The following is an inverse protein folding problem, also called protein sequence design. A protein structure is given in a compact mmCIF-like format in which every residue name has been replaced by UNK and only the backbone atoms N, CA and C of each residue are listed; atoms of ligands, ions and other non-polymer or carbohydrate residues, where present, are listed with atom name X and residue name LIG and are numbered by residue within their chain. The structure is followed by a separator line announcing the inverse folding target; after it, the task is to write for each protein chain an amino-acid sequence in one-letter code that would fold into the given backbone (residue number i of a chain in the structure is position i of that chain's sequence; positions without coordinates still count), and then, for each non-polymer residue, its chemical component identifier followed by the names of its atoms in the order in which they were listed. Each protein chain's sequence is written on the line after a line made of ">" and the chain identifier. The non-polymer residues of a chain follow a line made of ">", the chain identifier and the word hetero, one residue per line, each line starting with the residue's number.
data_IF_457438335112
#
_entry.id   IF_457438335112
#
_cell.length_a   1.000
_cell.length_b   1.000
_cell.length_c   1.000
_cell.angle_alpha   90.00
_cell.angle_beta   90.00
_cell.angle_gamma   90.00
#
_symmetry.space_group_name_H-M   'P 1'
#
loop_
_entity.id
_entity.type
_entity.pdbx_description
1 polymer ?
#
# COMPACT_ATOMS: atom_id res chain seq x y z
N UNK A 1 34.72 2.86 -63.05
CA UNK A 1 33.61 3.48 -61.71
C UNK A 1 34.43 2.78 -60.86
N UNK A 2 35.13 3.95 -59.78
CA UNK A 2 35.58 3.95 -59.17
C UNK A 2 34.78 3.84 -57.74
N UNK A 3 34.44 3.21 -57.12
CA UNK A 3 33.51 3.20 -55.70
C UNK A 3 34.16 3.78 -54.53
N UNK A 4 34.53 4.86 -54.41
CA UNK A 4 34.85 5.97 -53.13
C UNK A 4 33.91 4.88 -51.48
N UNK A 5 34.82 4.03 -51.09
CA UNK A 5 35.07 4.39 -49.64
C UNK A 5 35.21 5.41 -48.93
N UNK A 6 34.05 5.74 -48.50
CA UNK A 6 33.53 7.22 -47.66
C UNK A 6 34.18 6.75 -46.27
N UNK A 7 35.54 6.44 -45.98
CA UNK A 7 35.89 6.42 -44.53
C UNK A 7 35.73 7.12 -43.51
N UNK A 8 34.23 6.83 -42.88
CA UNK A 8 34.31 7.75 -41.47
C UNK A 8 35.17 7.99 -40.37
N UNK A 9 35.45 9.12 -39.91
CA UNK A 9 36.73 9.25 -39.31
C UNK A 9 36.31 8.70 -37.98
N UNK A 10 37.23 7.87 -37.19
CA UNK A 10 37.42 7.67 -35.99
C UNK A 10 36.97 8.49 -35.15
N UNK A 11 36.38 8.54 -34.12
CA UNK A 11 35.97 9.44 -33.12
C UNK A 11 36.80 9.60 -32.35
N UNK A 12 37.51 10.63 -32.36
CA UNK A 12 38.30 11.01 -31.42
C UNK A 12 37.78 11.60 -30.18
N UNK A 13 37.91 10.78 -28.95
CA UNK A 13 37.53 11.28 -28.06
C UNK A 13 38.22 12.52 -27.34
N UNK A 14 37.42 13.92 -27.56
CA UNK A 14 37.90 14.70 -27.23
C UNK A 14 37.98 15.04 -25.72
N UNK A 15 38.56 16.37 -25.14
CA UNK A 15 38.12 16.75 -23.25
C UNK A 15 37.25 16.91 -23.51
N UNK A 16 36.37 17.59 -24.55
CA UNK A 16 35.15 18.07 -23.68
C UNK A 16 34.08 16.51 -23.53
N UNK A 17 34.13 15.46 -24.40
CA UNK A 17 33.29 14.32 -24.06
C UNK A 17 33.75 13.29 -23.05
N UNK A 18 35.07 13.84 -22.80
CA UNK A 18 35.30 12.82 -20.85
C UNK A 18 35.07 13.93 -20.25
N UNK A 19 34.69 15.60 -20.26
CA UNK A 19 34.12 16.13 -19.17
C UNK A 19 32.69 15.99 -19.03
N UNK A 20 32.33 15.65 -20.40
CA UNK A 20 30.70 15.41 -19.96
C UNK A 20 30.08 14.13 -19.56
N UNK A 21 31.46 12.81 -19.88
CA UNK A 21 31.11 11.67 -19.66
C UNK A 21 31.00 11.82 -17.97
N UNK A 22 32.14 12.44 -17.49
CA UNK A 22 32.78 12.49 -15.65
C UNK A 22 31.05 13.18 -15.10
N UNK A 23 30.77 14.65 -15.86
CA UNK A 23 29.66 14.98 -15.10
C UNK A 23 28.43 14.81 -15.01
N UNK A 24 28.06 13.40 -16.47
CA UNK A 24 26.77 12.79 -16.23
C UNK A 24 27.00 11.25 -15.25
N UNK A 25 28.27 10.68 -15.18
CA UNK A 25 28.57 9.67 -14.60
C UNK A 25 28.30 10.36 -13.43
N UNK A 26 28.32 11.75 -12.52
CA UNK A 26 27.97 11.57 -10.94
C UNK A 26 26.89 12.35 -10.67
N UNK A 27 26.21 12.70 -11.84
CA UNK A 27 24.83 12.43 -11.82
C UNK A 27 24.30 11.81 -11.76
N UNK A 28 24.08 10.26 -13.04
CA UNK A 28 24.00 8.73 -12.83
C UNK A 28 23.93 8.18 -11.63
N UNK A 29 25.63 8.40 -10.67
CA UNK A 29 25.57 7.74 -9.59
C UNK A 29 24.95 8.70 -8.56
N UNK A 30 24.53 9.69 -8.47
CA UNK A 30 23.73 9.83 -7.68
C UNK A 30 21.91 10.23 -7.74
N UNK A 31 21.83 9.69 -8.78
CA UNK A 31 20.72 9.06 -9.01
C UNK A 31 20.20 7.77 -8.67
N UNK A 32 21.06 7.01 -9.11
CA UNK A 32 21.25 5.74 -8.70
C UNK A 32 21.51 5.55 -6.69
N UNK A 33 22.41 6.34 -6.18
CA UNK A 33 22.38 6.29 -4.84
C UNK A 33 20.88 6.72 -4.26
N UNK A 34 20.12 7.95 -4.68
CA UNK A 34 19.05 8.56 -4.03
C UNK A 34 17.84 7.47 -4.57
N UNK A 35 18.02 6.77 -5.55
CA UNK A 35 17.36 5.80 -6.04
C UNK A 35 17.45 4.54 -5.20
N UNK A 36 18.71 3.90 -4.70
CA UNK A 36 18.55 3.17 -4.19
C UNK A 36 18.52 3.30 -2.85
N UNK A 37 18.43 4.76 -2.31
CA UNK A 37 17.82 4.67 -0.18
C UNK A 37 16.13 4.65 -0.78
N UNK A 38 15.83 5.20 -2.01
CA UNK A 38 14.91 5.33 -1.71
C UNK A 38 13.78 3.80 -2.03
N UNK A 39 14.52 3.28 -2.63
CA UNK A 39 13.85 1.72 -2.35
C UNK A 39 13.97 0.70 -1.16
N UNK A 40 15.05 0.64 -0.61
CA UNK A 40 15.75 0.48 0.73
C UNK A 40 14.49 1.36 1.77
N UNK A 41 14.22 2.55 1.63
CA UNK A 41 13.10 3.07 2.74
C UNK A 41 12.17 2.75 2.24
N UNK A 42 11.16 2.28 0.73
CA UNK A 42 10.24 1.99 0.93
C UNK A 42 10.08 0.95 1.18
N UNK A 43 10.76 -0.53 1.19
CA UNK A 43 10.68 -1.87 2.06
C UNK A 43 9.93 -1.65 3.37
N UNK A 44 11.29 -0.79 4.08
CA UNK A 44 11.14 -0.50 5.24
C UNK A 44 9.80 -0.17 5.58
N UNK A 45 9.16 0.85 5.03
CA UNK A 45 8.09 1.33 4.95
C UNK A 45 6.60 0.28 4.79
N UNK A 46 6.87 -0.46 4.11
CA UNK A 46 5.95 -1.54 3.27
C UNK A 46 5.64 -2.30 4.90
N UNK A 47 7.08 -2.79 5.29
CA UNK A 47 7.36 -3.95 6.57
C UNK A 47 6.53 -3.17 7.78
N UNK A 48 6.80 -1.97 7.97
CA UNK A 48 6.48 -1.21 9.29
C UNK A 48 5.28 -0.74 9.15
N UNK A 49 4.50 -1.15 8.16
CA UNK A 49 3.02 -0.50 8.10
C UNK A 49 2.15 -2.00 8.06
N UNK A 50 2.75 -3.08 7.27
CA UNK A 50 2.43 -4.77 7.52
C UNK A 50 2.52 -5.04 9.35
N UNK A 51 3.40 -4.43 10.07
CA UNK A 51 3.80 -4.59 11.32
C UNK A 51 2.43 -4.19 12.15
N UNK A 52 2.19 -2.59 11.89
CA UNK A 52 1.49 -2.03 12.38
C UNK A 52 0.31 -2.71 12.28
N UNK A 53 -0.52 -2.45 11.25
CA UNK A 53 -1.75 -3.44 10.73
C UNK A 53 -1.61 -4.85 11.44
N UNK A 54 -0.77 -5.60 11.64
CA UNK A 54 -1.11 -7.08 12.07
C UNK A 54 -1.03 -6.69 13.60
N UNK A 55 -0.11 -6.02 14.20
CA UNK A 55 -0.54 -5.66 15.35
C UNK A 55 -2.41 -5.12 15.92
N UNK A 56 -2.20 -4.13 15.39
CA UNK A 56 -3.34 -3.68 15.77
C UNK A 56 -4.61 -4.02 15.25
N UNK A 57 -4.74 -4.89 14.30
CA UNK A 57 -5.83 -5.77 13.71
C UNK A 57 -6.04 -6.74 15.05
N UNK A 58 -4.81 -7.88 14.65
CA UNK A 58 -4.89 -8.90 15.20
C UNK A 58 -5.60 -9.10 17.34
N UNK A 59 -4.57 -7.79 17.68
CA UNK A 59 -3.79 -7.82 18.96
C UNK A 59 -4.46 -7.02 19.58
N UNK A 60 -4.85 -5.69 19.24
CA UNK A 60 -5.27 -4.92 19.93
C UNK A 60 -6.62 -4.13 19.37
N UNK A 61 -6.99 -4.66 17.87
CA UNK A 61 -8.42 -3.97 17.52
C UNK A 61 -9.74 -4.38 18.01
N UNK A 62 -10.23 -3.35 17.46
CA UNK A 62 -12.03 -3.99 17.66
C UNK A 62 -12.19 -5.24 17.91
N UNK A 63 -11.70 -6.36 17.17
CA UNK A 63 -11.87 -7.98 17.11
C UNK A 63 -11.01 -8.55 17.92
N UNK A 64 -10.45 -7.79 19.11
CA UNK A 64 -9.77 -8.46 20.02
C UNK A 64 -10.75 -8.59 21.11
N UNK A 65 -10.61 -10.01 21.60
CA UNK A 65 -11.17 -10.45 22.98
C UNK A 65 -10.75 -9.99 23.87
N UNK A 66 -9.22 -10.26 24.00
CA UNK A 66 -8.55 -10.01 25.16
C UNK A 66 -9.18 -8.24 25.56
N UNK A 67 -8.81 -7.11 24.37
CA UNK A 67 -9.35 -5.83 24.84
C UNK A 67 -10.83 -5.73 25.21
N UNK A 68 -11.88 -5.92 24.58
CA UNK A 68 -13.25 -6.21 25.12
C UNK A 68 -13.25 -6.97 26.46
N UNK A 69 -12.79 -8.12 26.63
CA UNK A 69 -12.94 -8.54 28.18
C UNK A 69 -12.04 -7.65 29.54
N UNK A 70 -10.86 -6.73 28.68
CA UNK A 70 -10.50 -6.02 30.03
C UNK A 70 -11.03 -4.74 29.75
N UNK A 71 -11.58 -4.36 28.91
CA UNK A 71 -12.26 -3.16 28.66
C UNK A 71 -14.22 -3.37 29.72
N UNK A 72 -14.64 -4.35 29.34
CA UNK A 72 -15.82 -4.95 29.91
C UNK A 72 -15.75 -5.10 31.61
N UNK A 73 -14.37 -6.05 31.50
CA UNK A 73 -14.02 -6.10 33.01
C UNK A 73 -13.79 -4.74 34.07
N UNK A 74 -13.28 -4.18 33.72
CA UNK A 74 -12.83 -2.34 33.88
C UNK A 74 -14.51 -1.59 34.22
N UNK A 75 -15.41 -2.00 33.16
CA UNK A 75 -16.82 -0.95 33.65
C UNK A 75 -17.70 -2.01 35.02
N UNK A 76 -17.49 -3.10 34.41
CA UNK A 76 -17.76 -4.43 35.72
C UNK A 76 -17.56 -3.85 37.01
N UNK A 77 -16.06 -3.76 37.20
CA UNK A 77 -15.32 -3.92 38.42
C UNK A 77 -15.51 -2.50 38.96
N UNK A 78 -15.97 -1.16 38.30
CA UNK A 78 -16.14 0.17 38.39
C UNK A 78 -17.63 0.23 39.28
N UNK A 79 -18.30 -0.54 38.71
CA UNK A 79 -20.04 -0.42 38.90
C UNK A 79 -20.20 -1.41 40.13
N UNK A 80 -19.68 -2.35 40.18
CA UNK A 80 -19.91 -3.48 41.20
C UNK A 80 -19.82 -2.96 42.27
N UNK A 81 -18.53 -1.97 42.38
CA UNK A 81 -17.73 -1.27 43.76
C UNK A 81 -18.84 -1.13 44.88
N UNK A 82 -19.95 -0.46 44.53
CA UNK A 82 -20.75 0.33 45.31
C UNK A 82 -22.07 0.20 45.24
N UNK A 83 -22.45 -1.02 44.37
CA UNK A 83 -24.09 -1.69 44.62
C UNK A 83 -24.32 -2.46 45.36
N UNK A 84 -25.54 -2.03 45.92
CA UNK A 84 -26.43 -2.98 46.54
C UNK A 84 -28.03 -2.98 45.43
N UNK A 85 -28.27 -4.25 44.83
CA UNK A 85 -29.25 -4.35 44.05
C UNK A 85 -30.70 -4.40 44.81
N UNK A 86 -31.85 -4.23 44.68
CA UNK A 86 -32.81 -4.99 44.80
C UNK A 86 -33.63 -5.94 43.50
N UNK A 87 -34.21 -6.99 43.90
CA UNK A 87 -34.76 -7.84 43.09
C UNK A 87 -35.03 -7.65 41.72
N UNK A 88 -35.61 -6.13 41.62
CA UNK A 88 -36.61 -5.49 41.06
C UNK A 88 -35.16 -4.81 39.82
N UNK A 89 -34.36 -3.82 40.09
CA UNK A 89 -33.27 -3.89 39.72
C UNK A 89 -32.59 -4.63 39.25
N UNK A 90 -32.28 -5.41 39.61
CA UNK A 90 -31.49 -6.97 39.19
C UNK A 90 -32.17 -7.59 37.84
N UNK A 91 -33.31 -7.58 37.76
CA UNK A 91 -34.43 -7.66 36.41
C UNK A 91 -33.73 -6.45 35.48
N UNK A 92 -34.37 -5.60 35.61
CA UNK A 92 -33.95 -4.32 34.92
C UNK A 92 -32.82 -4.18 34.50
N UNK A 93 -31.72 -4.14 35.06
CA UNK A 93 -30.11 -3.92 34.34
C UNK A 93 -30.29 -5.56 34.14
N UNK A 94 -30.85 -6.50 33.87
CA UNK A 94 -30.17 -7.90 33.08
C UNK A 94 -31.00 -7.68 31.68
N UNK A 95 -32.56 -7.01 31.67
CA UNK A 95 -32.67 -6.71 30.60
C UNK A 95 -32.17 -5.93 29.76
N UNK A 96 -31.42 -4.98 30.22
CA UNK A 96 -30.57 -3.74 29.77
C UNK A 96 -29.52 -4.26 29.21
N UNK A 97 -28.48 -4.70 29.91
CA UNK A 97 -27.55 -5.28 29.54
C UNK A 97 -28.02 -6.15 28.53
N UNK A 98 -28.72 -7.20 28.52
CA UNK A 98 -28.97 -8.20 26.99
C UNK A 98 -29.90 -7.08 25.85
N UNK A 99 -30.64 -6.17 26.26
CA UNK A 99 -30.49 -5.57 24.83
C UNK A 99 -30.11 -4.23 24.59
N UNK A 100 -28.72 -3.63 25.26
CA UNK A 100 -27.52 -3.03 24.43
C UNK A 100 -26.52 -4.02 24.07
N UNK A 101 -26.31 -5.13 24.12
CA UNK A 101 -25.44 -6.15 24.11
C UNK A 101 -25.93 -7.03 22.78
N UNK A 102 -27.60 -7.10 22.90
CA UNK A 102 -28.76 -7.37 21.30
C UNK A 102 -28.56 -6.13 19.95
N UNK A 103 -28.46 -5.10 20.70
CA UNK A 103 -28.72 -3.75 19.75
C UNK A 103 -27.33 -3.50 19.04
N UNK A 104 -26.02 -3.75 20.23
CA UNK A 104 -24.52 -3.75 19.47
C UNK A 104 -24.75 -4.65 18.69
N UNK A 105 -24.57 -5.74 18.94
CA UNK A 105 -24.60 -7.26 17.79
C UNK A 105 -25.39 -6.82 16.80
N UNK A 106 -27.05 -6.63 16.84
CA UNK A 106 -27.71 -6.28 15.48
C UNK A 106 -26.83 -5.31 14.57
N UNK A 107 -26.76 -4.12 15.27
CA UNK A 107 -26.49 -2.89 14.51
C UNK A 107 -25.50 -3.52 13.60
N UNK A 108 -24.09 -3.79 14.65
CA UNK A 108 -23.09 -4.12 13.61
C UNK A 108 -23.19 -5.08 12.38
N UNK A 109 -23.90 -6.45 12.81
CA UNK A 109 -24.72 -7.44 11.74
C UNK A 109 -25.12 -6.48 10.54
N UNK A 110 -26.56 -5.83 11.26
CA UNK A 110 -27.45 -5.13 10.19
C UNK A 110 -26.48 -4.43 9.29
N UNK A 111 -25.54 -3.23 9.61
CA UNK A 111 -24.62 -2.41 9.14
C UNK A 111 -23.96 -3.06 8.11
N UNK A 112 -23.37 -4.54 8.61
CA UNK A 112 -21.87 -5.22 7.79
C UNK A 112 -22.94 -6.09 6.47
N UNK A 113 -24.34 -6.33 7.00
CA UNK A 113 -25.27 -7.27 6.14
C UNK A 113 -25.93 -6.13 5.15
N UNK A 114 -26.04 -4.91 5.02
CA UNK A 114 -26.77 -3.75 4.14
C UNK A 114 -26.56 -4.30 2.85
N UNK A 115 -27.38 -4.54 1.83
CA UNK A 115 -27.18 -4.64 0.61
C UNK A 115 -26.56 -3.83 0.25
N UNK A 116 -25.00 -4.40 -0.22
CA UNK A 116 -23.95 -3.50 -0.72
C UNK A 116 -23.91 -3.82 -2.30
N UNK A 117 -24.40 -3.08 -3.23
CA UNK A 117 -24.13 -2.81 -4.55
C UNK A 117 -22.66 -2.87 -5.21
N UNK A 118 -21.31 -3.13 -4.06
CA UNK A 118 -19.84 -2.65 -4.58
C UNK A 118 -19.15 -3.76 -4.20
N UNK A 119 -17.85 -3.93 -5.10
CA UNK A 119 -17.42 -5.26 -5.07
C UNK A 119 -16.71 -4.77 -3.12
N UNK A 120 -16.11 -3.74 -3.05
CA UNK A 120 -16.24 -3.61 -1.04
C UNK A 120 -16.32 -3.51 -0.02
N UNK A 121 -18.30 -4.10 -0.53
CA UNK A 121 -19.01 -4.16 0.51
C UNK A 121 -19.32 -5.67 0.64
N UNK A 122 -18.79 -6.38 -0.64
CA UNK A 122 -19.00 -7.99 -0.77
C UNK A 122 -18.01 -8.49 0.05
N UNK A 123 -16.55 -7.29 0.01
CA UNK A 123 -15.38 -8.27 0.59
C UNK A 123 -15.35 -8.28 2.25
N UNK A 124 -16.08 -7.09 2.73
CA UNK A 124 -16.50 -6.54 4.13
C UNK A 124 -17.27 -8.05 4.57
N UNK A 125 -18.34 -8.12 3.72
CA UNK A 125 -19.30 -9.31 3.92
C UNK A 125 -18.78 -10.37 4.44
N UNK A 126 -17.82 -10.82 3.12
CA UNK A 126 -17.17 -12.35 3.02
C UNK A 126 -16.21 -12.04 4.48
N UNK A 127 -15.42 -11.37 4.95
CA UNK A 127 -14.33 -11.06 6.19
C UNK A 127 -15.31 -11.43 7.06
N UNK A 128 -16.73 -10.30 6.91
CA UNK A 128 -17.32 -10.95 8.98
C UNK A 128 -18.07 -12.30 9.55
N UNK A 129 -18.52 -12.30 8.19
CA UNK A 129 -19.12 -14.41 7.78
C UNK A 129 -18.29 -15.50 7.53
N UNK A 130 -16.78 -14.59 7.82
CA UNK A 130 -15.35 -15.98 7.79
C UNK A 130 -15.16 -15.60 8.92
N UNK A 131 -15.02 -14.96 10.18
CA UNK A 131 -14.34 -14.51 11.04
C UNK A 131 -15.51 -14.87 12.28
N UNK A 132 -16.67 -14.44 12.44
CA UNK A 132 -17.28 -13.75 13.13
C UNK A 132 -18.83 -14.61 12.54
N UNK A 133 -19.49 -15.71 13.72
CA UNK A 133 -20.70 -15.78 13.78
C UNK A 133 -21.66 -15.11 14.56
N UNK A 134 -22.30 -14.67 14.13
CA UNK A 134 -23.52 -13.40 14.81
C UNK A 134 -24.53 -14.31 15.04
N UNK A 135 -24.74 -15.51 14.91
CA UNK A 135 -26.11 -16.19 16.02
C UNK A 135 -25.14 -16.55 16.99
N UNK A 136 -23.99 -17.23 16.76
CA UNK A 136 -23.26 -17.55 18.19
C UNK A 136 -22.89 -16.40 19.49
N UNK A 137 -22.75 -15.32 18.71
CA UNK A 137 -22.37 -14.24 19.90
C UNK A 137 -23.78 -13.82 20.45
N UNK A 138 -24.75 -13.73 20.28
CA UNK A 138 -26.27 -13.65 20.21
C UNK A 138 -26.78 -14.74 21.27
N UNK A 139 -26.31 -16.36 20.54
CA UNK A 139 -26.82 -17.00 21.51
C UNK A 139 -26.03 -16.40 22.73
N UNK A 140 -25.08 -16.31 23.03
CA UNK A 140 -23.72 -16.23 24.19
C UNK A 140 -24.74 -14.66 24.94
N UNK A 141 -25.25 -13.79 24.76
CA UNK A 141 -25.56 -12.95 25.58
C UNK A 141 -26.53 -12.80 27.12
N UNK A 142 -27.58 -13.87 26.76
CA UNK A 142 -28.63 -14.31 27.87
C UNK A 142 -27.50 -14.72 28.67
N UNK A 143 -26.55 -15.61 28.51
CA UNK A 143 -25.83 -16.49 29.63
C UNK A 143 -24.33 -15.45 30.23
N UNK A 144 -24.20 -14.46 29.38
CA UNK A 144 -23.61 -13.47 29.78
C UNK A 144 -23.75 -12.85 30.91
N UNK A 145 -25.22 -11.81 30.14
CA UNK A 145 -25.79 -11.00 30.79
C UNK A 145 -26.29 -11.32 32.37
N UNK A 146 -26.69 -12.80 32.23
CA UNK A 146 -27.21 -13.48 33.52
C UNK A 146 -26.12 -13.95 34.58
N UNK A 147 -25.08 -14.56 33.64
CA UNK A 147 -23.63 -14.31 34.36
C UNK A 147 -23.07 -13.33 35.27
N UNK A 148 -23.45 -12.17 34.75
CA UNK A 148 -22.93 -10.83 35.10
C UNK A 148 -23.55 -10.34 36.39
N UNK A 149 -24.82 -10.37 35.96
CA UNK A 149 -26.17 -9.86 37.48
C UNK A 149 -25.97 -10.90 38.56
N UNK A 150 -26.30 -12.61 38.23
CA UNK A 150 -26.19 -12.88 39.52
C UNK A 150 -24.76 -13.30 40.03
N UNK A 151 -23.61 -12.37 39.89
CA UNK A 151 -22.60 -12.61 39.95
C UNK A 151 -22.57 -11.09 41.37
N UNK A 152 -23.21 -10.22 40.76
CA UNK A 152 -23.20 -8.61 41.26
C UNK A 152 -24.08 -9.14 42.72
N UNK A 153 -25.44 -9.67 42.03
CA UNK A 153 -25.97 -9.80 43.70
C UNK A 153 -25.60 -10.93 44.92
N UNK A 154 -24.56 -11.27 44.94
CA UNK A 154 -23.84 -12.44 45.90
C UNK A 154 -23.30 -11.84 46.61
N UNK A 155 -23.95 -12.05 48.38
CA UNK A 155 -23.81 -11.16 49.27
C UNK A 155 -22.05 -11.18 49.80
N UNK A 156 -21.22 -12.06 48.68
CA UNK A 156 -19.94 -11.47 49.28
C UNK A 156 -19.34 -10.53 48.51
N UNK A 157 -18.19 -9.84 49.79
CA UNK A 157 -17.36 -9.13 50.06
C UNK A 157 -16.85 -8.68 48.18
N UNK A 158 -17.32 -6.78 47.88
CA UNK A 158 -16.77 -6.54 46.77
C UNK A 158 -15.53 -6.95 45.96
N UNK A 159 -14.57 -7.68 47.00
CA UNK A 159 -13.39 -8.34 46.52
C UNK A 159 -13.75 -9.91 45.86
N UNK A 160 -14.77 -10.32 46.41
CA UNK A 160 -14.67 -11.71 45.85
C UNK A 160 -15.62 -11.54 44.48
N UNK A 161 -16.76 -10.67 44.43
CA UNK A 161 -17.01 -9.83 43.32
C UNK A 161 -15.73 -10.13 42.20
N UNK A 162 -14.68 -8.92 42.54
CA UNK A 162 -13.99 -8.51 41.33
C UNK A 162 -13.56 -9.77 40.97
N UNK A 163 -12.71 -11.24 41.91
CA UNK A 163 -12.02 -11.96 41.48
C UNK A 163 -12.74 -13.22 40.86
N UNK A 164 -14.31 -13.12 40.84
CA UNK A 164 -15.30 -14.05 40.43
C UNK A 164 -16.01 -13.75 39.38
N UNK A 165 -15.44 -11.63 38.81
CA UNK A 165 -16.02 -11.14 37.41
C UNK A 165 -14.42 -11.58 36.96
N UNK A 166 -13.45 -11.38 37.00
CA UNK A 166 -12.57 -11.32 36.37
C UNK A 166 -12.44 -13.30 36.25
N UNK A 167 -12.35 -14.08 36.87
CA UNK A 167 -12.55 -15.33 36.91
C UNK A 167 -13.49 -15.56 35.49
N UNK A 168 -14.25 -15.21 35.87
CA UNK A 168 -15.46 -15.77 34.61
C UNK A 168 -15.66 -15.48 33.47
N UNK A 169 -15.18 -13.89 33.26
CA UNK A 169 -14.27 -13.29 32.20
C UNK A 169 -13.47 -14.18 31.66
N UNK A 170 -12.45 -14.62 32.02
CA UNK A 170 -11.47 -15.06 31.70
C UNK A 170 -11.77 -16.36 31.36
N UNK A 171 -12.72 -17.11 31.95
CA UNK A 171 -13.55 -18.49 31.81
C UNK A 171 -14.16 -18.51 30.33
N UNK A 172 -14.68 -17.23 30.38
CA UNK A 172 -15.53 -17.19 29.09
C UNK A 172 -14.86 -17.00 28.09
N UNK A 173 -13.66 -15.84 28.00
CA UNK A 173 -12.22 -15.65 27.31
C UNK A 173 -11.78 -17.10 27.07
N UNK A 174 -11.98 -18.26 27.69
CA UNK A 174 -11.18 -19.46 27.28
C UNK A 174 -12.17 -20.84 27.30
N UNK A 175 -13.42 -20.65 27.18
CA UNK A 175 -14.78 -21.12 25.93
C UNK A 175 -15.19 -20.24 24.77
N UNK A 176 -14.84 -19.13 24.58
CA UNK A 176 -14.73 -18.45 23.65
C UNK A 176 -13.10 -18.68 22.51
N UNK A 177 -12.72 -19.57 23.18
CA UNK A 177 -11.38 -19.73 22.68
C UNK A 177 -11.37 -20.25 21.16
N UNK A 178 -11.19 -18.94 20.74
CA UNK A 178 -10.67 -19.15 19.19
C UNK A 178 -9.06 -19.38 18.97
N UNK A 179 -8.92 -19.89 18.05
CA UNK A 179 -6.96 -19.88 17.87
C UNK A 179 -7.05 -18.74 17.47
N UNK A 180 -7.31 -17.57 17.13
CA UNK A 180 -6.81 -16.16 17.20
C UNK A 180 -6.06 -15.63 18.59
N UNK A 181 -6.62 -16.23 19.61
CA UNK A 181 -6.02 -15.84 20.87
C UNK A 181 -4.57 -16.04 21.12
N UNK A 182 -4.45 -17.38 20.86
CA UNK A 182 -2.81 -17.68 20.76
C UNK A 182 -2.43 -17.00 19.64
N UNK A 183 -2.93 -17.19 18.75
CA UNK A 183 -1.70 -16.34 17.71
C UNK A 183 -2.06 -14.99 17.95
N UNK A 184 -2.54 -14.18 18.31
CA UNK A 184 -2.85 -12.61 18.83
C UNK A 184 -1.72 -12.39 19.98
N UNK A 185 -1.53 -13.38 21.23
CA UNK A 185 -0.87 -13.31 22.27
C UNK A 185 0.74 -13.57 21.77
N UNK A 186 0.93 -14.56 20.80
CA UNK A 186 2.08 -15.25 20.00
C UNK A 186 2.90 -13.80 18.89
N UNK A 187 1.84 -13.05 18.13
CA UNK A 187 1.90 -11.58 17.70
C UNK A 187 2.17 -10.54 18.29
N UNK A 188 1.65 -10.75 19.67
CA UNK A 188 2.15 -9.40 20.31
C UNK A 188 3.12 -9.85 21.01
N UNK A 189 3.65 -11.08 21.36
CA UNK A 189 5.13 -11.33 21.88
C UNK A 189 6.14 -10.86 20.80
N UNK A 190 5.75 -11.37 19.76
CA UNK A 190 6.72 -10.96 18.63
C UNK A 190 6.94 -9.54 18.41
N UNK A 191 6.14 -8.92 18.03
CA UNK A 191 6.02 -7.23 17.92
C UNK A 191 6.92 -6.56 19.12
N UNK A 192 6.29 -7.14 20.14
CA UNK A 192 7.48 -6.48 21.24
C UNK A 192 9.04 -6.76 21.61
N UNK A 193 9.01 -7.89 21.37
CA UNK A 193 10.20 -8.54 21.58
C UNK A 193 11.02 -7.76 20.42
N UNK A 194 10.44 -7.68 19.01
CA UNK A 194 11.49 -7.16 17.61
C UNK A 194 11.55 -5.74 17.98
N UNK A 195 10.48 -4.81 18.41
CA UNK A 195 10.85 -3.86 18.35
C UNK A 195 11.30 -3.24 20.31
N UNK A 196 11.69 -3.86 20.64
CA UNK A 196 11.76 -3.70 22.31
C UNK A 196 11.02 -3.00 23.00
N UNK A 197 9.67 -3.42 23.27
CA UNK A 197 9.00 -2.66 23.84
C UNK A 197 7.75 -3.00 24.38
N UNK A 198 7.35 -2.63 25.87
CA UNK A 198 6.33 -3.48 26.62
C UNK A 198 5.08 -3.11 26.81
N UNK A 199 4.95 -1.84 25.91
CA UNK A 199 3.39 -2.09 25.85
C UNK A 199 3.20 -1.52 24.18
N UNK A 200 1.86 -1.80 24.27
CA UNK A 200 0.70 -1.13 22.53
C UNK A 200 1.20 0.13 22.34
N UNK A 201 1.03 1.38 23.69
CA UNK A 201 1.12 3.09 23.30
C UNK A 201 2.52 2.56 23.16
N UNK A 202 3.54 2.81 23.32
CA UNK A 202 4.69 3.00 23.32
C UNK A 202 4.85 2.39 21.81
N UNK A 203 4.92 0.71 21.49
CA UNK A 203 5.11 0.34 19.93
C UNK A 203 4.10 1.33 18.81
N UNK A 204 2.78 1.76 19.03
CA UNK A 204 2.36 2.15 17.85
C UNK A 204 3.09 4.04 17.84
N UNK A 205 3.65 4.50 19.13
CA UNK A 205 4.10 5.79 19.00
C UNK A 205 5.41 5.69 18.25
N UNK A 206 6.00 4.14 18.42
CA UNK A 206 7.50 4.20 17.78
C UNK A 206 7.38 3.59 16.20
N UNK A 207 6.23 2.75 16.18
CA UNK A 207 6.01 3.08 14.78
C UNK A 207 5.75 3.71 13.48
N UNK A 208 4.81 4.92 14.62
CA UNK A 208 4.31 5.68 13.89
C UNK A 208 5.55 6.74 13.47
N UNK A 209 6.20 6.86 14.18
CA UNK A 209 7.38 7.64 14.27
C UNK A 209 8.29 7.72 13.11
N UNK A 210 8.61 6.71 13.14
CA UNK A 210 9.32 5.82 12.12
C UNK A 210 9.12 6.19 11.03
N UNK A 211 7.30 5.90 10.71
CA UNK A 211 6.72 6.01 9.39
C UNK A 211 6.66 7.44 9.00
N UNK A 212 6.59 8.59 9.80
CA UNK A 212 6.52 9.44 9.74
C UNK A 212 7.81 10.30 9.10
N UNK A 213 8.97 9.63 9.60
CA UNK A 213 10.55 9.71 9.32
C UNK A 213 10.68 9.29 8.06
N UNK A 214 10.28 8.57 7.63
CA UNK A 214 10.92 7.69 6.63
C UNK A 214 9.84 8.24 5.45
N UNK A 215 8.50 8.52 5.82
CA UNK A 215 7.94 9.55 5.13
C UNK A 215 8.32 10.56 4.40
N UNK A 216 8.70 11.36 5.20
CA UNK A 216 9.75 13.10 4.95
C UNK A 216 10.71 12.58 3.98
N UNK A 217 11.92 11.87 4.31
CA UNK A 217 13.16 11.16 3.79
C UNK A 217 12.96 11.47 2.66
N UNK A 218 11.69 9.85 2.18
CA UNK A 218 11.73 9.01 1.13
C UNK A 218 11.21 10.28 0.18
N UNK A 219 10.35 11.41 0.23
CA UNK A 219 10.26 12.06 -0.70
C UNK A 219 11.40 12.95 -1.05
N UNK A 220 12.23 13.34 0.03
CA UNK A 220 13.20 14.44 -0.29
C UNK A 220 14.22 13.42 -1.16
N UNK A 221 14.31 12.25 -1.06
CA UNK A 221 15.57 11.25 -2.23
C UNK A 221 14.50 11.20 -3.52
N UNK A 222 13.00 10.99 -3.86
CA UNK A 222 12.61 11.22 -4.57
C UNK A 222 12.81 12.35 -5.94
N UNK A 223 12.76 13.71 -4.99
CA UNK A 223 13.06 14.85 -5.65
C UNK A 223 14.08 15.23 -5.98
N UNK A 224 15.27 15.04 -5.34
CA UNK A 224 16.90 14.88 -5.41
C UNK A 224 16.81 13.64 -6.86
N UNK A 225 16.23 12.79 -7.13
CA UNK A 225 16.76 11.38 -7.88
C UNK A 225 16.11 12.50 -8.99
N UNK A 226 14.57 12.90 -9.21
CA UNK A 226 14.17 13.46 -10.79
C UNK A 226 14.96 15.12 -10.83
N UNK A 227 15.28 15.63 -10.01
CA UNK A 227 16.44 16.47 -9.75
C UNK A 227 17.84 16.08 -10.72
N UNK A 228 18.13 15.08 -10.44
CA UNK A 228 19.42 14.58 -11.19
C UNK A 228 19.05 14.00 -12.54
N UNK A 229 17.85 13.64 -12.79
CA UNK A 229 17.38 13.25 -14.41
C UNK A 229 16.89 14.68 -15.11
N UNK A 230 15.91 15.59 -14.12
CA UNK A 230 15.94 17.21 -14.65
C UNK A 230 17.57 17.80 -15.16
N UNK A 231 18.18 18.00 -14.46
CA UNK A 231 19.69 18.47 -14.81
C UNK A 231 20.56 17.63 -16.13
N UNK A 232 20.29 16.32 -16.33
CA UNK A 232 20.91 15.62 -17.22
C UNK A 232 20.17 15.72 -18.69
N UNK A 233 18.44 15.68 -18.67
CA UNK A 233 18.08 16.49 -19.53
C UNK A 233 17.95 18.26 -20.11
N UNK A 234 18.51 18.86 -18.73
CA UNK A 234 18.48 20.60 -19.36
C UNK A 234 20.26 20.69 -19.73
N UNK A 235 21.56 19.47 -19.58
CA UNK A 235 22.26 19.85 -19.69
C UNK A 235 22.70 19.03 -21.29
N UNK A 236 21.81 17.93 -21.64
CA UNK A 236 21.44 17.36 -23.26
C UNK A 236 20.64 18.87 -23.89
N UNK A 237 19.92 19.43 -23.33
CA UNK A 237 19.26 20.57 -24.02
C UNK A 237 20.43 21.88 -24.22
N UNK A 238 21.02 22.04 -23.53
CA UNK A 238 22.32 22.95 -23.81
C UNK A 238 23.19 22.48 -24.71
N UNK A 239 23.87 21.25 -24.44
CA UNK A 239 24.28 20.86 -25.57
C UNK A 239 24.01 19.73 -27.12
N UNK A 240 22.55 20.34 -27.26
CA UNK A 240 21.86 19.62 -28.46
C UNK A 240 21.91 20.19 -29.89
N UNK A 241 23.26 21.43 -30.16
CA UNK A 241 23.52 22.01 -31.23
C UNK A 241 24.96 21.15 -31.66
N UNK A 242 25.92 20.47 -30.48
CA UNK A 242 27.02 19.34 -30.73
C UNK A 242 26.63 18.18 -31.51
N UNK A 243 26.84 18.11 -32.37
CA UNK A 243 26.58 16.46 -32.92
C UNK A 243 27.67 15.25 -32.65
N UNK A 244 28.66 15.41 -32.74
CA UNK A 244 29.68 14.51 -31.93
C UNK A 244 29.59 13.91 -30.30
N UNK A 245 28.65 15.21 -29.60
CA UNK A 245 28.22 14.54 -28.27
C UNK A 245 26.83 13.85 -27.94
N UNK A 246 26.30 14.03 -29.29
CA UNK A 246 25.03 13.64 -29.01
C UNK A 246 24.35 12.10 -28.63
N UNK A 247 25.42 11.24 -29.54
CA UNK A 247 25.43 9.73 -29.43
C UNK A 247 25.59 9.59 -27.64
N UNK A 248 26.79 10.08 -27.05
CA UNK A 248 27.28 10.00 -25.58
C UNK A 248 26.41 10.31 -25.15
N UNK A 249 25.32 11.70 -25.39
CA UNK A 249 24.32 12.34 -24.52
C UNK A 249 23.54 11.00 -24.81
N UNK A 250 22.74 11.00 -25.52
CA UNK A 250 21.93 10.00 -25.47
C UNK A 250 21.67 8.86 -24.59
N UNK A 251 23.05 7.53 -24.89
CA UNK A 251 23.52 6.74 -24.26
C UNK A 251 23.06 6.82 -22.72
N UNK A 252 23.99 7.83 -21.98
CA UNK A 252 23.78 8.07 -20.58
C UNK A 252 22.70 8.80 -20.22
N UNK A 253 21.53 9.29 -21.42
CA UNK A 253 20.42 9.23 -20.78
C UNK A 253 19.45 8.23 -20.91
N UNK A 254 19.97 7.26 -21.70
CA UNK A 254 19.10 6.06 -22.12
C UNK A 254 19.13 5.17 -19.93
N UNK A 255 20.48 5.22 -19.55
CA UNK A 255 20.89 4.55 -18.45
C UNK A 255 20.16 5.65 -17.06
N UNK A 256 19.90 6.36 -16.87
CA UNK A 256 18.94 7.75 -16.28
C UNK A 256 17.77 7.03 -16.53
N UNK A 257 16.85 6.44 -17.64
CA UNK A 257 15.55 5.82 -18.05
C UNK A 257 16.20 4.49 -16.91
N UNK A 258 16.83 3.86 -17.35
CA UNK A 258 16.73 2.43 -16.45
C UNK A 258 16.71 2.41 -15.62
N UNK A 259 17.54 4.02 -14.65
CA UNK A 259 17.37 3.71 -13.13
C UNK A 259 16.31 4.14 -12.66
N UNK A 260 15.45 5.46 -13.67
CA UNK A 260 13.92 5.90 -13.29
C UNK A 260 13.10 4.39 -13.33
N UNK A 261 13.45 3.90 -14.66
CA UNK A 261 12.31 2.59 -14.51
C UNK A 261 12.28 1.79 -12.74
N UNK A 262 13.77 1.16 -12.92
CA UNK A 262 13.83 0.04 -11.86
C UNK A 262 13.25 0.60 -10.75
N UNK A 263 13.91 2.18 -9.92
CA UNK A 263 12.64 2.75 -8.98
C UNK A 263 11.07 2.78 -8.90
N UNK A 264 10.92 3.33 -9.87
CA UNK A 264 9.57 3.79 -10.03
C UNK A 264 8.76 2.49 -10.17
N UNK A 265 9.20 0.85 -10.56
CA UNK A 265 8.57 0.05 -10.60
C UNK A 265 8.25 -0.69 -8.66
N UNK A 266 9.57 -0.36 -8.85
CA UNK A 266 10.05 -1.31 -6.79
C UNK A 266 9.52 -0.53 -6.20
N UNK A 267 9.70 1.15 -5.83
CA UNK A 267 9.58 1.56 -4.75
C UNK A 267 7.52 1.84 -4.77
N UNK A 268 7.06 2.11 -3.45
CA UNK A 268 5.96 2.04 -3.06
C UNK A 268 5.61 3.43 -4.17
N UNK A 269 4.13 2.95 -4.78
CA UNK A 269 3.30 3.90 -6.13
C UNK A 269 1.95 4.56 -4.89
N UNK A 270 1.35 3.34 -4.54
CA UNK A 270 -0.17 4.16 -3.67
C UNK A 270 -0.08 3.19 -2.59
N UNK A 271 -0.37 4.07 -1.53
CA UNK A 271 -0.60 3.30 -0.20
C UNK A 271 -2.31 3.87 -0.12
N UNK A 272 -2.64 2.62 0.91
CA UNK A 272 -4.16 2.53 1.18
C UNK A 272 -3.98 2.76 2.98
N UNK A 273 -4.77 3.81 3.38
CA UNK A 273 -5.13 4.06 4.83
C UNK A 273 -6.12 4.01 5.34
N UNK A 274 -7.10 3.35 5.81
CA UNK A 274 -8.20 3.34 6.26
C UNK A 274 -8.36 3.10 7.43
N UNK A 275 -8.72 3.88 8.57
CA UNK A 275 -9.09 3.84 10.16
C UNK A 275 -9.99 4.01 10.82
N UNK A 276 -10.89 3.55 11.72
CA UNK A 276 -11.94 3.86 12.91
C UNK A 276 -10.57 5.03 13.71
N UNK A 277 -11.00 6.17 13.40
CA UNK A 277 -10.19 7.36 14.35
C UNK A 277 -10.85 6.98 15.76
N UNK A 278 -11.85 7.17 16.09
CA UNK A 278 -12.67 6.65 17.34
C UNK A 278 -13.90 6.13 17.04
N UNK A 279 -14.29 4.77 18.37
CA UNK A 279 -15.39 4.05 18.47
C UNK A 279 -16.03 4.38 19.97
N UNK A 280 -17.04 4.84 20.37
CA UNK A 280 -17.19 5.15 21.31
C UNK A 280 -18.45 4.34 21.92
N UNK A 281 -18.65 3.91 22.80
CA UNK A 281 -20.07 3.26 23.14
C UNK A 281 -20.48 3.56 24.47
N UNK A 282 -21.81 3.36 24.82
CA UNK A 282 -21.72 3.06 26.35
C UNK A 282 -22.29 1.77 26.71
N UNK A 283 -21.75 1.70 27.81
CA UNK A 283 -22.08 0.49 28.48
C UNK A 283 -22.01 0.51 30.00
N UNK A 284 -23.77 0.81 30.21
CA UNK A 284 -23.84 0.64 31.55
C UNK A 284 -23.50 1.86 32.28
N UNK A 285 -23.48 2.78 31.28
CA UNK A 285 -23.42 4.21 31.84
C UNK A 285 -21.87 4.48 31.61
N UNK A 286 -21.04 3.99 31.33
CA UNK A 286 -19.20 4.27 31.26
C UNK A 286 -19.26 4.35 29.54
N UNK A 287 -18.26 4.80 28.92
CA UNK A 287 -17.72 5.21 28.10
C UNK A 287 -16.95 4.41 27.23
N UNK A 288 -16.84 3.47 26.44
CA UNK A 288 -15.87 2.47 25.74
C UNK A 288 -15.61 2.98 24.87
N UNK A 289 -14.31 3.20 25.04
CA UNK A 289 -13.20 4.37 23.59
C UNK A 289 -12.49 3.37 23.06
N UNK A 290 -12.55 2.76 21.76
CA UNK A 290 -11.24 2.23 20.93
C UNK A 290 -10.75 3.14 19.71
N UNK A 291 -9.83 3.59 20.09
CA UNK A 291 -9.21 4.67 19.61
C UNK A 291 -7.95 3.64 18.10
N UNK A 292 -8.06 4.98 16.92
CA UNK A 292 -6.89 4.19 15.47
C UNK A 292 -7.16 2.81 15.49
N UNK A 293 -8.55 2.18 14.96
CA UNK A 293 -8.69 1.11 15.10
C UNK A 293 -8.48 1.07 13.18
N UNK A 294 -7.41 0.22 12.94
CA UNK A 294 -6.74 -0.04 11.61
C UNK A 294 -8.26 -0.68 10.74
N UNK A 295 -8.21 -0.25 9.73
CA UNK A 295 -8.93 -1.22 8.81
C UNK A 295 -8.36 -1.70 7.58
N UNK A 296 -7.29 -0.99 7.39
CA UNK A 296 -6.39 -1.08 6.00
C UNK A 296 -5.04 0.01 5.70
N UNK A 297 -4.26 -1.09 6.02
CA UNK A 297 -2.96 -0.01 5.96
C UNK A 297 -1.69 -0.77 5.21
N UNK A 298 -1.71 -0.43 3.93
CA UNK A 298 -0.81 -0.62 3.13
C UNK A 298 -0.46 0.18 2.05
N UNK A 299 0.78 -0.15 1.73
CA UNK A 299 1.73 0.15 0.77
C UNK A 299 2.12 -0.86 -0.24
N UNK A 300 1.67 -0.63 -1.85
CA UNK A 300 2.39 -1.17 -2.47
C UNK A 300 3.13 -0.88 -3.69
N UNK A 301 4.12 -1.55 -4.54
CA UNK A 301 5.29 -1.12 -5.83
C UNK A 301 4.28 -1.73 -6.93
N UNK A 302 4.65 -1.09 -7.99
CA UNK A 302 4.06 -2.02 -9.43
C UNK A 302 4.46 -3.27 -8.95
N UNK A 303 5.62 -3.79 -8.75
CA UNK A 303 6.28 -4.84 -8.72
C UNK A 303 5.60 -5.97 -7.71
N UNK A 304 5.50 -4.81 -6.25
CA UNK A 304 4.28 -5.80 -5.47
C UNK A 304 3.13 -6.18 -5.64
N UNK A 305 2.42 -5.30 -6.58
CA UNK A 305 1.13 -5.62 -7.32
C UNK A 305 0.90 -7.10 -7.97
N UNK A 306 2.06 -6.70 -9.17
CA UNK A 306 2.68 -8.06 -9.95
C UNK A 306 2.46 -9.49 -9.13
N UNK A 307 3.38 -9.40 -8.27
CA UNK A 307 3.63 -10.25 -7.44
C UNK A 307 2.31 -10.83 -6.87
N UNK A 308 1.85 -9.93 -5.97
CA UNK A 308 0.21 -10.84 -5.25
C UNK A 308 -0.96 -10.91 -6.39
N UNK A 309 -0.68 -10.50 -7.62
CA UNK A 309 -1.59 -10.97 -8.83
C UNK A 309 -1.65 -12.54 -9.57
N UNK A 310 0.19 -12.19 -9.36
CA UNK A 310 0.86 -13.66 -10.03
C UNK A 310 0.17 -14.83 -8.71
N UNK A 311 0.28 -14.57 -7.62
CA UNK A 311 0.23 -15.44 -6.71
C UNK A 311 -1.48 -15.83 -6.11
N UNK A 312 -2.65 -15.04 -6.21
CA UNK A 312 -3.59 -15.60 -6.18
C UNK A 312 -4.24 -16.50 -7.25
N UNK A 313 -4.85 -17.71 -6.67
CA UNK A 313 -5.87 -18.46 -6.62
C UNK A 313 -6.59 -18.20 -8.16
N UNK A 314 -7.15 -17.50 -8.47
CA UNK A 314 -7.72 -16.81 -9.69
C UNK A 314 -7.30 -16.59 -10.89
N UNK A 315 -7.75 -17.16 -12.07
CA UNK A 315 -6.91 -17.49 -13.25
C UNK A 315 -6.67 -15.69 -13.67
N UNK A 316 -8.06 -15.08 -13.61
CA UNK A 316 -8.06 -13.94 -13.72
C UNK A 316 -7.20 -12.94 -13.28
N UNK A 317 -6.69 -12.65 -12.35
CA UNK A 317 -5.81 -11.98 -11.80
C UNK A 317 -4.36 -12.51 -11.88
N UNK A 318 -3.95 -13.71 -12.41
CA UNK A 318 -3.30 -13.96 -12.93
C UNK A 318 -2.41 -13.58 -14.01
N UNK A 319 -3.70 -13.11 -14.89
CA UNK A 319 -3.86 -13.31 -16.46
C UNK A 319 -2.85 -11.50 -16.74
N UNK A 320 -3.92 -10.53 -15.38
CA UNK A 320 -3.52 -9.24 -15.43
C UNK A 320 -2.06 -9.07 -14.96
N UNK A 321 -1.83 -9.53 -14.08
CA UNK A 321 -0.52 -9.77 -13.36
C UNK A 321 0.37 -10.12 -14.02
N UNK A 322 0.53 -10.66 -15.07
CA UNK A 322 1.00 -11.21 -16.24
C UNK A 322 1.06 -9.92 -17.15
N UNK A 323 -0.04 -9.91 -17.85
CA UNK A 323 0.09 -8.66 -18.66
C UNK A 323 0.84 -7.62 -18.05
N UNK A 324 0.55 -6.91 -17.33
CA UNK A 324 1.11 -6.12 -16.66
C UNK A 324 2.98 -6.06 -16.53
N UNK A 325 3.12 -7.37 -15.70
CA UNK A 325 4.56 -7.50 -16.17
C UNK A 325 5.40 -7.85 -17.35
N UNK A 326 4.19 -8.03 -18.64
CA UNK A 326 4.99 -7.80 -19.94
C UNK A 326 4.93 -6.40 -20.63
N UNK A 327 4.01 -5.98 -20.69
CA UNK A 327 3.48 -4.75 -21.14
C UNK A 327 4.03 -3.21 -20.05
N UNK A 328 4.27 -3.51 -18.83
CA UNK A 328 5.01 -2.54 -18.24
C UNK A 328 6.70 -2.55 -17.40
N UNK A 329 6.69 -4.13 -17.66
CA UNK A 329 8.24 -3.81 -16.92
C UNK A 329 8.84 -4.65 -18.01
N UNK A 330 8.51 -5.65 -18.85
CA UNK A 330 9.76 -6.47 -19.83
C UNK A 330 9.54 -5.50 -21.03
N UNK A 331 8.64 -5.22 -21.25
CA UNK A 331 8.45 -4.22 -23.04
C UNK A 331 9.36 -3.22 -22.79
N UNK A 332 9.36 -2.11 -21.85
CA UNK A 332 10.32 -1.06 -21.57
C UNK A 332 11.47 -1.27 -21.64
N UNK A 333 12.15 -2.26 -20.61
CA UNK A 333 13.02 -3.01 -20.88
C UNK A 333 14.04 -3.10 -22.01
N UNK A 334 13.04 -4.01 -22.03
CA UNK A 334 13.51 -4.47 -23.58
C UNK A 334 13.97 -3.13 -24.79
N UNK A 335 13.02 -2.12 -24.76
CA UNK A 335 13.06 -1.07 -25.74
C UNK A 335 14.22 -0.38 -25.36
N UNK A 336 14.16 -0.25 -24.09
CA UNK A 336 15.47 0.75 -23.67
C UNK A 336 16.77 -0.06 -24.16
N UNK A 337 17.30 -1.36 -24.07
CA UNK A 337 17.92 -1.95 -24.16
C UNK A 337 17.97 -1.56 -25.97
N UNK A 338 17.08 -2.11 -26.53
CA UNK A 338 17.10 -1.76 -28.02
C UNK A 338 17.85 -0.72 -28.72
N UNK A 339 17.21 0.24 -28.06
CA UNK A 339 17.70 1.76 -28.35
C UNK A 339 18.87 2.20 -27.98
N UNK A 340 19.50 1.53 -26.88
CA UNK A 340 21.03 1.36 -26.54
C UNK A 340 22.17 0.62 -27.85
N UNK A 341 21.48 -0.48 -28.03
CA UNK A 341 21.82 -1.53 -29.37
C UNK A 341 21.80 -0.42 -30.64
N UNK A 342 20.95 -0.21 -31.12
CA UNK A 342 20.67 0.60 -32.20
C UNK A 342 21.60 1.61 -32.18
N UNK A 343 22.00 2.62 -31.24
CA UNK A 343 22.77 3.62 -31.49
C UNK A 343 24.34 2.85 -31.55
N UNK A 344 24.77 2.19 -30.10
CA UNK A 344 26.09 1.84 -29.71
C UNK A 344 26.66 0.98 -31.09
N UNK A 345 25.73 0.05 -31.68
CA UNK A 345 26.46 -1.60 -32.94
C UNK A 345 26.55 -0.71 -33.68
N UNK A 346 27.68 -1.16 -34.59
CA UNK A 346 27.44 -1.23 -35.80
C UNK A 346 26.70 -1.91 -36.64
N UNK A 347 26.46 -1.33 -38.09
CA UNK A 347 25.20 -1.47 -39.05
C UNK A 347 24.69 -2.91 -39.21
N UNK A 348 25.20 -3.92 -39.17
CA UNK A 348 24.62 -4.99 -39.22
C UNK A 348 24.05 -6.05 -38.11
N UNK A 349 24.19 -5.16 -36.74
CA UNK A 349 23.45 -5.35 -35.79
C UNK A 349 22.40 -4.41 -35.77
N UNK A 350 22.41 -2.76 -35.79
CA UNK A 350 21.77 -1.72 -35.84
C UNK A 350 20.63 -2.11 -36.71
N UNK A 351 20.99 -2.94 -38.15
CA UNK A 351 20.07 -2.75 -39.18
C UNK A 351 19.00 -4.10 -38.91
N UNK A 352 19.23 -5.01 -37.81
CA UNK A 352 18.21 -6.04 -37.57
C UNK A 352 16.73 -6.05 -37.45
N UNK A 353 15.83 -6.42 -38.03
CA UNK A 353 14.65 -6.26 -38.14
C UNK A 353 14.11 -5.62 -36.74
N UNK A 354 14.46 -6.95 -35.76
CA UNK A 354 14.24 -7.08 -34.40
C UNK A 354 14.46 -5.63 -33.64
N UNK A 355 15.88 -5.41 -33.49
CA UNK A 355 15.91 -4.38 -32.76
C UNK A 355 15.72 -3.26 -33.01
N UNK A 356 14.81 -2.94 -34.54
CA UNK A 356 14.64 -1.57 -35.45
C UNK A 356 13.03 -1.57 -34.77
N UNK A 357 12.50 -2.99 -34.97
CA UNK A 357 11.08 -2.86 -34.57
C UNK A 357 10.96 -3.01 -33.10
N UNK A 358 11.57 -3.29 -32.46
CA UNK A 358 11.60 -2.93 -31.11
C UNK A 358 11.76 -1.30 -30.49
N UNK A 359 13.02 -0.38 -31.36
CA UNK A 359 12.92 0.84 -31.32
C UNK A 359 12.28 1.85 -31.72
N UNK A 360 11.18 1.57 -32.25
CA UNK A 360 10.25 2.49 -32.95
C UNK A 360 8.89 1.52 -33.24
N UNK A 361 8.64 0.52 -33.49
CA UNK A 361 7.52 0.00 -33.50
C UNK A 361 6.41 -0.54 -32.40
N UNK A 362 7.27 -0.99 -31.39
CA UNK A 362 7.09 -1.08 -29.79
C UNK A 362 6.81 -0.17 -29.07
N UNK A 363 6.61 0.78 -29.36
CA UNK A 363 6.14 2.50 -28.71
C UNK A 363 4.60 2.14 -28.79
N UNK A 364 4.15 1.59 -29.67
CA UNK A 364 2.63 1.30 -29.40
C UNK A 364 1.59 0.59 -28.51
N UNK A 365 3.01 -0.59 -28.47
CA UNK A 365 2.22 -1.72 -27.06
C UNK A 365 3.50 -1.39 -25.83
N UNK A 366 3.79 0.04 -25.59
CA UNK A 366 3.99 0.58 -24.20
C UNK A 366 2.94 1.16 -23.51
N UNK A 367 2.96 0.79 -22.65
CA UNK A 367 1.95 1.01 -22.01
C UNK A 367 1.88 1.54 -20.06
N UNK A 368 2.92 2.17 -20.15
CA UNK A 368 3.33 2.59 -19.37
C UNK A 368 2.82 4.03 -18.63
N UNK A 369 2.02 5.30 -20.13
CA UNK A 369 1.80 5.82 -19.33
C UNK A 369 0.24 5.90 -19.49
N UNK A 370 -0.40 4.78 -19.72
CA UNK A 370 -1.67 4.34 -19.47
C UNK A 370 -2.04 3.70 -18.21
N UNK A 371 -0.80 3.33 -17.36
CA UNK A 371 -0.20 2.67 -16.07
C UNK A 371 0.06 3.92 -15.33
N UNK A 372 0.15 4.95 -15.48
CA UNK A 372 0.50 6.07 -14.60
C UNK A 372 -1.19 6.70 -14.89
N UNK A 373 -2.18 6.94 -15.92
CA UNK A 373 -3.43 7.25 -15.56
C UNK A 373 -4.33 5.84 -14.80
N UNK A 374 -3.88 4.59 -14.79
CA UNK A 374 -4.76 3.68 -14.32
C UNK A 374 -4.37 3.83 -12.60
N UNK A 375 -3.13 4.55 -12.26
CA UNK A 375 -2.91 4.69 -10.91
C UNK A 375 -3.71 5.54 -10.43
N UNK A 376 -3.69 6.69 -10.91
CA UNK A 376 -4.20 7.79 -10.72
C UNK A 376 -5.63 7.57 -10.80
N UNK A 377 -6.44 7.08 -11.34
CA UNK A 377 -7.61 6.60 -11.70
C UNK A 377 -8.11 5.89 -9.94
N UNK A 378 -7.15 4.43 -9.94
CA UNK A 378 -7.52 3.61 -8.80
C UNK A 378 -7.19 4.39 -7.62
N UNK A 379 -6.15 5.79 -7.59
CA UNK A 379 -6.69 6.60 -5.96
C UNK A 379 -7.31 7.29 -6.02
N UNK A 380 -8.13 7.97 -6.99
CA UNK A 380 -9.34 8.69 -6.68
C UNK A 380 -10.34 7.75 -6.63
N UNK A 381 -10.55 6.75 -7.45
CA UNK A 381 -11.66 5.25 -7.11
C UNK A 381 -11.50 4.72 -5.24
N UNK A 382 -10.23 4.55 -5.38
CA UNK A 382 -10.48 3.99 -3.83
C UNK A 382 -10.46 5.02 -3.00
N UNK A 383 -10.32 6.16 -2.95
CA UNK A 383 -10.39 7.65 -2.25
C UNK A 383 -11.88 7.96 -2.00
N UNK A 384 -12.66 7.91 -3.18
CA UNK A 384 -13.89 8.03 -3.30
C UNK A 384 -15.26 6.73 -2.55
N UNK A 385 -14.13 5.33 -2.65
CA UNK A 385 -15.12 4.03 -2.31
C UNK A 385 -15.06 3.69 -0.96
N UNK A 386 -13.79 4.38 -0.39
CA UNK A 386 -13.44 4.54 1.06
C UNK A 386 -13.89 5.64 2.23
N UNK A 387 -14.19 6.80 0.92
CA UNK A 387 -14.51 8.29 2.31
C UNK A 387 -15.97 7.66 1.89
N UNK A 388 -16.38 7.19 1.27
CA UNK A 388 -18.24 6.96 0.94
C UNK A 388 -18.54 5.64 2.30
N UNK A 389 -17.64 4.34 2.15
CA UNK A 389 -17.77 2.94 3.21
C UNK A 389 -17.61 3.52 4.82
N UNK A 390 -16.63 4.69 4.70
CA UNK A 390 -16.26 5.17 5.94
C UNK A 390 -17.40 6.31 6.24
N UNK A 391 -17.99 6.23 5.55
CA UNK A 391 -19.18 7.76 6.24
C UNK A 391 -20.47 7.06 6.48
N UNK A 392 -20.14 5.78 6.22
CA UNK A 392 -21.40 4.72 6.65
C UNK A 392 -21.42 4.03 7.91
N UNK A 393 -20.06 4.46 8.12
CA UNK A 393 -19.52 3.73 9.76
C UNK A 393 -19.22 4.87 10.65
N UNK A 394 -19.68 6.31 10.06
CA UNK A 394 -19.74 7.11 11.14
C UNK A 394 -20.63 7.75 11.73
N UNK A 395 -21.46 6.44 12.33
CA UNK A 395 -22.63 6.44 13.51
C UNK A 395 -22.71 7.64 14.51
N UNK A 396 -23.27 8.25 14.50
CA UNK A 396 -23.37 9.52 15.97
C UNK A 396 -24.89 9.18 16.38
N UNK A 397 -25.11 8.03 17.54
CA UNK A 397 -26.45 8.65 18.37
C UNK A 397 -25.73 8.48 19.78
N UNK A 398 -26.89 8.34 21.06
CA UNK A 398 -27.06 8.82 22.45
C UNK A 398 -25.45 7.25 22.61
N UNK A 399 -25.88 6.19 21.81
CA UNK A 399 -25.17 5.19 22.50
C UNK A 399 -24.16 4.41 22.08
N UNK A 400 -23.58 5.39 20.74
CA UNK A 400 -22.82 4.89 19.56
C UNK A 400 -22.15 5.84 18.73
N UNK A 401 -20.44 6.28 18.99
CA UNK A 401 -20.47 7.29 18.24
C UNK A 401 -19.09 7.07 17.78
N UNK A 402 -18.56 6.97 16.45
CA UNK A 402 -17.92 6.70 15.34
C UNK A 402 -17.11 7.48 14.30
N UNK A 403 -15.84 7.63 15.04
CA UNK A 403 -15.07 8.90 13.82
C UNK A 403 -14.47 8.15 13.05
N UNK A 404 -14.18 7.76 11.60
CA UNK A 404 -13.03 7.01 10.99
C UNK A 404 -12.41 8.39 9.94
N UNK A 405 -11.52 7.64 9.12
CA UNK A 405 -10.05 8.94 8.73
C UNK A 405 -9.84 7.87 7.46
N UNK A 406 -9.82 8.93 6.62
CA UNK A 406 -8.77 7.73 4.90
C UNK A 406 -7.80 8.97 4.93
N UNK A 407 -6.88 8.14 4.91
CA UNK A 407 -5.15 8.77 4.46
C UNK A 407 -4.99 8.36 3.54
N UNK A 408 -5.45 7.93 2.13
CA UNK A 408 -5.14 7.20 1.17
C UNK A 408 -4.21 8.01 0.16
N UNK A 409 -2.86 7.94 -0.11
CA UNK A 409 -2.48 8.79 -0.63
C UNK A 409 -1.19 8.00 -1.87
N UNK A 410 -0.71 8.56 -2.93
CA UNK A 410 0.02 8.88 -3.71
C UNK A 410 1.33 8.53 -3.24
N UNK A 411 2.36 7.71 -3.31
CA UNK A 411 3.71 7.46 -2.92
C UNK A 411 4.57 7.81 -3.63
N UNK A 412 6.18 8.37 -3.46
CA UNK A 412 6.83 8.85 -4.08
C UNK A 412 7.60 7.84 -5.16
N UNK A 413 7.19 6.64 -5.19
CA UNK A 413 7.49 5.40 -6.21
C UNK A 413 6.47 6.08 -7.77
N UNK A 414 5.24 6.20 -7.46
CA UNK A 414 4.40 7.18 -8.66
C UNK A 414 4.83 8.22 -9.00
N UNK A 415 5.33 9.04 -8.06
CA UNK A 415 6.37 10.88 -9.07
C UNK A 415 7.45 9.59 -9.84
N UNK A 416 8.46 8.92 -9.75
CA UNK A 416 9.29 8.53 -9.64
C UNK A 416 9.16 8.31 -11.11
N UNK A 417 7.86 7.15 -11.29
CA UNK A 417 7.15 6.36 -12.43
C UNK A 417 6.63 7.05 -13.36
N UNK A 418 6.29 8.40 -13.14
CA UNK A 418 5.85 9.64 -13.96
C UNK A 418 7.07 10.15 -14.52
N UNK A 419 7.89 10.41 -13.37
CA UNK A 419 9.53 10.77 -14.19
C UNK A 419 10.12 9.82 -15.15
N UNK A 420 10.06 8.40 -15.21
CA UNK A 420 10.63 7.54 -16.26
C UNK A 420 9.71 7.74 -17.18
N UNK A 421 8.29 8.30 -17.39
CA UNK A 421 7.44 7.86 -18.75
C UNK A 421 7.53 9.48 -19.21
N UNK A 422 7.56 10.47 -18.81
CA UNK A 422 8.12 11.73 -19.37
C UNK A 422 9.27 11.36 -20.20
N UNK A 423 9.87 11.27 -19.21
CA UNK A 423 11.48 11.14 -20.05
C UNK A 423 11.82 10.24 -20.65
N UNK A 424 10.84 9.03 -20.76
CA UNK A 424 11.39 8.13 -21.70
C UNK A 424 10.73 8.43 -23.07
N UNK A 425 9.09 8.95 -23.15
CA UNK A 425 8.87 9.87 -23.99
C UNK A 425 9.79 10.98 -24.55
N UNK A 426 10.69 11.92 -24.10
CA UNK A 426 11.09 13.19 -24.38
C UNK A 426 12.27 12.12 -25.43
N UNK A 427 12.59 11.43 -24.50
CA UNK A 427 14.20 10.58 -25.25
C UNK A 427 13.73 9.45 -26.63
N UNK A 428 12.66 9.35 -26.74
CA UNK A 428 12.05 8.59 -27.99
C UNK A 428 11.85 9.48 -29.17
N UNK A 429 11.39 10.77 -28.47
CA UNK A 429 11.18 11.66 -29.01
C UNK A 429 12.44 12.46 -30.43
N UNK A 430 13.97 12.42 -29.30
CA UNK A 430 14.98 12.84 -29.88
C UNK A 430 15.56 11.88 -30.61
N UNK A 431 15.55 10.22 -29.90
CA UNK A 431 15.71 9.46 -31.19
C UNK A 431 15.34 9.14 -32.23
N UNK A 432 14.06 9.91 -32.91
CA UNK A 432 13.84 10.05 -34.36
C UNK A 432 13.70 11.18 -34.74
N UNK A 433 15.06 12.07 -34.08
CA UNK A 433 15.09 13.24 -34.63
C UNK A 433 16.60 13.02 -35.23
N UNK A 434 17.61 11.96 -34.31
CA UNK A 434 18.90 11.85 -34.59
C UNK A 434 18.94 11.05 -35.87
N UNK A 435 17.92 10.00 -35.35
CA UNK A 435 18.14 8.69 -36.69
C UNK A 435 16.64 8.72 -36.91
N UNK A 436 16.04 9.30 -38.43
CA UNK A 436 14.79 8.94 -38.76
C UNK A 436 14.60 7.43 -39.04
N UNK A 437 13.76 7.15 -39.01
CA UNK A 437 13.24 5.75 -39.99
C UNK A 437 13.17 6.42 -41.46
N UNK A 438 13.93 5.39 -41.99
CA UNK A 438 14.03 5.09 -43.20
C UNK A 438 12.58 5.36 -44.00
N UNK A 439 11.89 5.62 -44.79
CA UNK A 439 11.19 5.65 -45.36
C UNK A 439 11.03 4.56 -46.19
N UNK A 440 9.85 3.43 -45.89
CA UNK A 440 10.18 2.59 -46.60
C UNK A 440 9.90 2.72 -48.11
N UNK A 441 10.82 2.59 -48.69
CA UNK A 441 11.02 2.82 -50.17
C UNK A 441 10.35 2.44 -51.03
N UNK A 442 9.68 2.99 -51.97
CA UNK A 442 8.46 2.97 -52.85
C UNK A 442 8.14 1.60 -53.06
N UNK A 443 7.13 0.73 -52.76
CA UNK A 443 6.64 -0.43 -53.02
C UNK A 443 6.98 -0.11 -55.01
N UNK A 444 7.59 -1.20 -55.52
CA UNK A 444 7.09 -1.43 -56.90
C UNK A 444 6.27 -1.90 -57.13
N UNK A 445 6.10 -0.56 -58.24
CA UNK A 445 4.42 -0.28 -58.73
C UNK A 445 4.26 -2.14 -59.66
N UNK A 446 3.34 -2.59 -58.81
CA UNK A 446 3.28 -3.92 -60.14
C UNK A 446 2.84 -3.76 -61.17
N UNK A 447 3.83 -4.44 -62.27
CA UNK A 447 3.52 -4.82 -63.82
C UNK A 447 2.24 -5.07 -63.66
N UNK A 448 1.88 -4.65 -64.48
CA UNK A 448 0.34 -5.33 -65.08
C UNK A 448 0.33 -6.68 -65.52
#
# INVERSE_FOLDING_TARGET
>A
MTTQQTTRPATKFGLPNIILILGLSILLCGEAYFGYQLHELSLQQEQLKEDYSMSNNITFGLFSVDQWRDKISAVIHREVRDYKMTAAQKKALRNEVEDQLNGLVNKAVAEINKPQKTIGGKLKKFAFNSFVDAEDIKAQVPSFASTIINKVNSPASTTRLKNIATSKIQQLASETYDSTSVASAQVTKYMYNKYHVADQKTLNKQLNSRLDSIRTVTYNYAYAMLGCAVLALALWWLLRKQEHLQKTLFVMALLFVLVLLAIGITASVIEVDARIGSLNFMLMGEEIVFENQVLFFQSKSILGIVKVLINQPKPDAVVVGVLILLFIIILPLLRIIAKGLHILTRDPVAENKVVRYLTFETGKWDMSDVMVVGIMMTYIGLNGILKSQLSNLDIHNDFLNTTTVNYTSLQPGFIIFVGYVVFEEILSFILKRITPPEEAGPQPSGLA
#
